data_IF_453294329531
#
_entry.id   IF_453294329531
#
_cell.length_a   1.000
_cell.length_b   1.000
_cell.length_c   1.000
_cell.angle_alpha   90.00
_cell.angle_beta   90.00
_cell.angle_gamma   90.00
#
_symmetry.space_group_name_H-M   'P 1'
#
loop_
_entity.id
_entity.type
_entity.pdbx_description
1 polymer ?
#
# COMPACT_ATOMS: atom_id res chain seq x y z
N UNK A 1 1.88 -12.56 -3.56
CA UNK A 1 2.05 -11.00 -3.90
C UNK A 1 2.70 -10.15 -4.42
N UNK A 2 2.44 -9.32 -5.22
CA UNK A 2 3.37 -8.78 -5.93
C UNK A 2 4.22 -7.44 -5.78
N UNK A 3 4.78 -6.67 -5.52
CA UNK A 3 5.56 -5.66 -5.60
C UNK A 3 4.96 -4.40 -5.71
N UNK A 4 4.54 -3.62 -4.76
CA UNK A 4 3.90 -2.67 -5.29
C UNK A 4 4.69 -1.24 -5.19
N UNK A 5 5.26 -0.36 -4.13
CA UNK A 5 6.27 0.07 -4.46
C UNK A 5 7.10 0.46 -2.99
N UNK A 6 8.03 1.44 -3.16
CA UNK A 6 8.45 2.03 -1.76
C UNK A 6 8.21 3.33 -1.43
N UNK A 7 7.93 3.20 -0.03
CA UNK A 7 7.65 4.52 0.78
C UNK A 7 7.96 5.44 0.41
N UNK A 8 7.74 6.79 0.21
CA UNK A 8 8.59 7.49 0.11
C UNK A 8 7.99 8.79 1.52
N UNK A 9 6.86 8.87 1.51
CA UNK A 9 6.34 9.84 2.85
C UNK A 9 5.17 9.09 3.68
N UNK A 10 4.96 9.67 5.05
CA UNK A 10 3.65 9.22 5.49
C UNK A 10 2.95 10.93 5.42
N UNK A 11 1.56 10.86 5.41
CA UNK A 11 0.94 12.39 5.34
C UNK A 11 -0.06 12.22 6.70
N UNK A 12 -1.02 12.89 6.70
CA UNK A 12 -2.03 12.49 7.55
C UNK A 12 -3.48 12.01 6.88
N UNK A 13 -3.16 11.87 6.05
CA UNK A 13 -4.48 10.73 5.10
C UNK A 13 -3.55 9.67 4.79
N UNK A 14 -2.69 9.06 4.58
CA UNK A 14 -1.88 7.94 4.83
C UNK A 14 -1.16 7.83 3.83
N UNK A 15 0.34 6.76 3.47
CA UNK A 15 1.05 6.77 3.14
C UNK A 15 1.48 7.36 1.68
N UNK A 16 2.30 7.68 1.16
CA UNK A 16 2.76 7.94 -0.15
C UNK A 16 3.65 6.94 -0.64
N UNK A 17 3.56 5.94 -1.71
CA UNK A 17 4.77 5.41 -2.31
C UNK A 17 4.40 5.68 -3.81
N UNK A 18 6.17 5.16 -4.56
CA UNK A 18 5.96 5.76 -6.02
C UNK A 18 5.76 3.77 -6.19
N UNK A 19 4.51 4.20 -7.31
CA UNK A 19 4.10 2.64 -8.07
C UNK A 19 5.27 1.98 -8.66
N UNK A 20 5.49 0.80 -9.02
CA UNK A 20 6.07 0.14 -10.03
C UNK A 20 5.30 -0.21 -11.43
N UNK A 21 4.23 -0.34 -11.27
CA UNK A 21 3.00 0.05 -12.00
C UNK A 21 1.42 0.36 -11.27
N UNK A 22 0.43 0.71 -12.53
CA UNK A 22 -0.58 1.26 -11.93
C UNK A 22 -1.40 -0.17 -11.03
N UNK A 23 -1.32 0.18 -9.92
CA UNK A 23 -2.03 -0.35 -8.91
C UNK A 23 -3.75 -0.22 -9.16
N UNK A 24 -4.48 -1.36 -8.32
CA UNK A 24 -5.74 -1.51 -8.64
C UNK A 24 -5.89 -0.67 -7.17
N UNK A 25 -7.04 0.46 -7.62
CA UNK A 25 -7.74 1.43 -6.41
C UNK A 25 -8.32 0.42 -5.80
N UNK A 26 -8.66 0.59 -4.22
CA UNK A 26 -9.21 0.10 -3.30
C UNK A 26 -8.42 -1.32 -2.56
N UNK A 27 -7.28 -1.60 -3.68
CA UNK A 27 -6.57 -2.59 -3.37
C UNK A 27 -6.07 -3.01 -1.96
N UNK A 28 -5.67 -4.23 -1.37
CA UNK A 28 -5.43 -4.62 0.01
C UNK A 28 -3.97 -4.53 -0.17
N UNK A 29 -3.34 -3.65 0.32
CA UNK A 29 -1.91 -3.63 0.89
C UNK A 29 -1.26 -3.83 2.24
N UNK A 30 0.22 -4.55 1.80
CA UNK A 30 0.65 -5.55 2.27
C UNK A 30 1.81 -4.97 2.86
N UNK A 31 2.41 -5.28 4.13
CA UNK A 31 3.98 -4.89 4.06
C UNK A 31 5.01 -6.41 3.77
N UNK A 32 6.16 -6.16 3.75
CA UNK A 32 6.91 -7.21 3.70
C UNK A 32 6.83 -8.59 4.68
N UNK A 33 6.46 -8.57 5.51
CA UNK A 33 5.69 -9.60 6.75
C UNK A 33 4.23 -10.65 5.91
N UNK A 34 3.72 -9.90 5.09
CA UNK A 34 2.49 -10.12 4.63
C UNK A 34 1.09 -9.74 6.02
N UNK A 35 1.57 -8.24 6.74
CA UNK A 35 0.54 -7.80 7.49
C UNK A 35 -0.21 -6.61 7.04
N UNK A 36 -1.55 -6.71 6.79
CA UNK A 36 -2.15 -5.44 6.07
C UNK A 36 -2.19 -4.43 6.84
N UNK A 37 -1.41 -3.80 6.04
CA UNK A 37 -1.22 -2.18 6.36
C UNK A 37 -2.17 -0.98 5.63
N UNK A 38 -3.00 -1.64 4.66
CA UNK A 38 -3.86 -0.98 4.03
C UNK A 38 -4.48 -1.20 2.87
N UNK A 39 -5.33 -0.24 2.29
CA UNK A 39 -5.50 0.03 0.40
C UNK A 39 -5.33 0.83 -0.03
N UNK A 40 -5.34 1.39 -1.28
CA UNK A 40 -4.68 1.96 -2.28
C UNK A 40 -5.98 2.89 -2.30
N UNK A 41 -5.94 3.97 -1.66
CA UNK A 41 -7.03 5.26 -2.40
C UNK A 41 -6.73 5.74 -3.08
N UNK A 42 -5.95 6.58 -3.58
CA UNK A 42 -5.67 7.34 -5.01
C UNK A 42 -4.34 7.14 -5.71
N UNK A 43 -4.39 7.66 -7.31
CA UNK A 43 -3.65 7.31 -7.56
C UNK A 43 -3.32 8.44 -8.42
N UNK A 44 -1.99 8.90 -8.66
CA UNK A 44 -1.47 10.26 -10.06
C UNK A 44 -0.04 10.39 -9.92
N UNK A 45 -0.21 11.52 -10.80
CA UNK A 45 1.16 11.79 -11.24
C UNK A 45 2.10 10.92 -12.97
N UNK A 46 2.93 11.18 -13.24
CA UNK A 46 3.40 10.14 -14.26
C UNK A 46 2.85 9.21 -14.62
N UNK A 47 2.04 8.83 -15.71
CA UNK A 47 1.70 7.16 -15.91
C UNK A 47 2.84 5.85 -16.21
N UNK A 48 3.72 6.08 -16.41
CA UNK A 48 4.93 5.59 -16.22
C UNK A 48 5.37 5.04 -14.72
N UNK A 49 5.24 5.90 -13.64
CA UNK A 49 5.79 5.94 -12.33
C UNK A 49 4.75 6.20 -11.79
N UNK A 50 3.33 6.26 -11.52
CA UNK A 50 2.79 6.76 -10.73
C UNK A 50 2.79 6.93 -9.26
N UNK A 51 2.61 7.62 -8.57
CA UNK A 51 2.75 7.93 -6.78
C UNK A 51 0.87 7.28 -6.39
N UNK A 52 0.77 6.58 -5.65
CA UNK A 52 -0.38 5.60 -5.11
C UNK A 52 -0.42 6.58 -3.26
N UNK A 53 -1.74 6.92 -2.99
CA UNK A 53 -1.53 7.36 -1.54
C UNK A 53 -2.43 5.56 -1.00
N UNK A 54 -1.68 4.96 -0.20
CA UNK A 54 -2.33 4.18 0.74
C UNK A 54 -3.31 4.40 1.96
N UNK A 55 -4.42 4.02 1.82
CA UNK A 55 -5.53 4.35 3.33
C UNK A 55 -4.93 3.73 4.92
N UNK A 56 -4.61 3.79 5.25
CA UNK A 56 -3.71 2.77 6.76
C UNK A 56 -5.38 2.02 6.63
N UNK A 57 -5.11 0.93 7.33
CA UNK A 57 -6.15 0.13 8.25
C UNK A 57 -6.35 0.64 9.41
N UNK A 58 -7.71 0.05 9.61
CA UNK A 58 -7.86 0.23 11.70
C UNK A 58 -7.50 0.14 12.26
N UNK A 59 -6.62 0.54 13.26
CA UNK A 59 -5.93 0.32 14.21
C UNK A 59 -4.56 0.37 14.21
N UNK A 60 -3.78 1.13 12.78
CA UNK A 60 -2.54 1.66 12.88
C UNK A 60 -2.68 2.91 13.32
N UNK A 61 -1.48 2.79 13.95
CA UNK A 61 -1.06 4.10 14.70
C UNK A 61 0.15 4.47 13.54
N UNK A 62 -0.11 6.45 14.04
CA UNK A 62 1.39 6.97 12.90
C UNK A 62 2.45 6.74 13.27
N UNK A 63 2.59 6.45 14.62
CA UNK A 63 4.52 5.82 14.55
C UNK A 63 4.61 4.45 14.12
N UNK A 64 3.77 3.64 13.93
CA UNK A 64 3.49 2.35 13.23
C UNK A 64 3.71 2.38 12.06
N UNK A 65 3.14 3.58 11.10
CA UNK A 65 3.02 3.77 9.97
C UNK A 65 4.51 4.23 9.34
N UNK A 66 4.95 5.06 10.58
CA UNK A 66 6.16 6.12 10.60
C UNK A 66 7.45 5.34 10.11
N UNK A 67 7.30 3.56 10.66
CA UNK A 67 8.37 2.66 10.62
C UNK A 67 8.14 1.84 8.89
N UNK A 68 7.41 2.47 8.47
CA UNK A 68 7.49 1.73 6.80
C UNK A 68 8.04 3.06 6.04
N UNK A 69 8.35 3.98 6.34
CA UNK A 69 8.90 4.79 5.08
C UNK A 69 9.95 4.36 5.02
N UNK A 70 10.81 4.14 3.62
CA UNK A 70 11.76 3.40 3.03
C UNK A 70 11.59 2.13 2.56
N UNK A 71 10.56 1.44 3.17
CA UNK A 71 10.69 -0.23 3.32
C UNK A 71 9.32 -0.35 1.87
N UNK A 72 9.87 -1.66 1.06
CA UNK A 72 8.80 -1.96 0.30
C UNK A 72 6.89 -2.34 0.82
N UNK A 73 6.52 -1.97 0.25
CA UNK A 73 4.81 -2.72 0.24
C UNK A 73 4.43 -3.33 -1.06
N UNK A 74 3.53 -4.12 -0.90
CA UNK A 74 3.35 -5.28 -1.71
C UNK A 74 1.82 -5.35 -1.72
N UNK A 75 0.72 -5.74 -2.97
CA UNK A 75 -0.24 -5.53 -3.37
C UNK A 75 -0.79 -7.11 -3.79
N UNK A 76 -2.22 -7.41 -3.44
CA UNK A 76 -2.93 -8.55 -3.80
C UNK A 76 -3.32 -9.72 -2.79
N UNK A 77 -3.89 -10.80 -2.85
CA UNK A 77 -3.91 -11.97 -1.99
C UNK A 77 -2.87 -12.29 -1.51
N UNK A 78 -3.46 -12.44 0.19
CA UNK A 78 -2.61 -13.02 0.75
C UNK A 78 -2.98 -14.81 0.84
N UNK A 79 -2.04 -15.67 -0.08
CA UNK A 79 -2.42 -17.01 -0.49
C UNK A 79 -3.28 -17.84 0.24
N UNK A 80 -4.43 -17.76 0.40
CA UNK A 80 -5.46 -18.49 0.97
C UNK A 80 -6.88 -17.89 1.31
N UNK A 81 -7.36 -16.98 0.67
CA UNK A 81 -8.50 -16.04 0.91
C UNK A 81 -9.59 -16.10 -0.10
N UNK A 82 -9.60 -17.27 -0.92
CA UNK A 82 -10.20 -17.63 -1.89
C UNK A 82 -11.76 -17.36 -1.25
N UNK A 83 -12.88 -16.03 -1.92
CA UNK A 83 -14.20 -15.55 -1.92
C UNK A 83 -14.93 -16.92 -2.02
N UNK A 84 -15.46 -16.96 -1.26
CA UNK A 84 -16.52 -18.12 -1.14
C UNK A 84 -17.95 -16.78 -2.01
N UNK A 85 -18.39 -16.88 -3.06
CA UNK A 85 -19.44 -16.77 -3.52
C UNK A 85 -20.57 -17.35 -3.08
#
# INVERSE_FOLDING_TARGET
MRKLGKVIHLTNRGLVLRAEHVPNLGGAVYDGAGERIGSVLDLFGPVAAPYAVIKPARGLTQAGLGKLIGGPLYMGERYGKTRKA
#
